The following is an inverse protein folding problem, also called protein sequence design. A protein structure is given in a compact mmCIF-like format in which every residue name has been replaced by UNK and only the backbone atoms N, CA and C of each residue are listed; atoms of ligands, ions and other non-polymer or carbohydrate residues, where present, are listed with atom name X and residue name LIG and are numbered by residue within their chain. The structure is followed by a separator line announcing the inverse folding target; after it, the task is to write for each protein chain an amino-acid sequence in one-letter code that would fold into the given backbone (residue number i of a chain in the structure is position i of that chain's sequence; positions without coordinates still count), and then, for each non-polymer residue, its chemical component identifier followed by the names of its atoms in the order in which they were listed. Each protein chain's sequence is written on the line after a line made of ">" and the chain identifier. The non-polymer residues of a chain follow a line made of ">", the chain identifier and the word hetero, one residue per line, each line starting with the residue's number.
data_IF_797486223751
#
_entry.id   IF_797486223751
#
_cell.length_a   1.000
_cell.length_b   1.000
_cell.length_c   1.000
_cell.angle_alpha   90.00
_cell.angle_beta   90.00
_cell.angle_gamma   90.00
#
_symmetry.space_group_name_H-M   'P 1'
#
loop_
_entity.id
_entity.type
_entity.pdbx_description
1 polymer ?
#
# COMPACT_ATOMS: atom_id res chain seq x y z
N UNK A 1 -0.57 11.94 -2.99
CA UNK A 1 1.17 11.22 -2.29
C UNK A 1 1.16 9.89 -2.65
N UNK A 2 0.23 9.42 -1.21
CA UNK A 2 0.69 7.81 -0.91
C UNK A 2 0.47 7.34 -2.70
N UNK A 3 -0.90 7.47 -3.17
CA UNK A 3 -1.69 6.77 -3.94
C UNK A 3 -0.39 6.86 -5.48
N UNK A 4 0.21 7.98 -5.72
CA UNK A 4 1.34 7.76 -6.63
C UNK A 4 2.49 7.20 -6.01
N UNK A 5 2.73 6.95 -5.33
CA UNK A 5 3.63 6.42 -5.24
C UNK A 5 3.03 4.72 -5.05
N UNK A 6 2.34 4.28 -4.50
CA UNK A 6 1.76 2.89 -4.69
C UNK A 6 1.31 2.49 -6.24
N UNK A 7 0.57 3.02 -7.02
CA UNK A 7 -0.11 3.05 -8.30
C UNK A 7 1.38 2.80 -9.10
N UNK A 8 2.88 3.02 -9.62
CA UNK A 8 3.61 2.36 -10.25
C UNK A 8 3.90 1.14 -10.03
N UNK A 9 3.81 0.68 -8.56
CA UNK A 9 4.39 -0.67 -8.17
C UNK A 9 3.32 -1.06 -8.54
N UNK A 10 1.69 -1.13 -8.04
CA UNK A 10 0.92 -1.99 -8.58
C UNK A 10 1.11 -2.80 -10.30
N UNK A 11 1.22 -1.36 -10.83
CA UNK A 11 1.65 -1.24 -12.23
C UNK A 11 2.77 -2.26 -12.65
N UNK A 12 3.69 -2.01 -12.22
CA UNK A 12 4.93 -3.08 -12.11
C UNK A 12 4.79 -4.80 -11.88
N UNK A 13 3.51 -4.63 -11.01
CA UNK A 13 3.09 -6.52 -10.34
C UNK A 13 1.99 -6.89 -10.88
N UNK A 14 1.24 -5.87 -11.99
CA UNK A 14 0.16 -6.49 -12.76
C UNK A 14 1.10 -7.78 -13.85
N UNK A 15 1.82 -7.09 -14.75
CA UNK A 15 2.79 -8.57 -15.26
C UNK A 15 2.86 -9.81 -14.87
N UNK A 16 3.25 -9.94 -12.83
CA UNK A 16 3.51 -10.73 -12.82
C UNK A 16 2.02 -12.08 -12.29
N UNK A 17 1.30 -11.10 -12.59
CA UNK A 17 0.15 -12.43 -12.82
C UNK A 17 -0.30 -12.87 -14.13
N UNK A 18 0.30 -12.53 -15.60
CA UNK A 18 0.34 -12.67 -16.58
C UNK A 18 1.42 -13.76 -16.63
N UNK A 19 1.12 -15.13 -17.94
CA UNK A 19 1.76 -15.79 -18.26
C UNK A 19 3.04 -15.26 -18.91
N UNK A 20 4.53 -15.49 -18.52
CA UNK A 20 5.70 -15.28 -19.52
C UNK A 20 5.82 -15.75 -20.56
N UNK A 21 4.84 -15.01 -21.66
CA UNK A 21 4.23 -15.91 -23.04
C UNK A 21 6.20 -15.49 -23.88
N UNK A 22 6.79 -14.61 -23.18
CA UNK A 22 8.47 -15.05 -23.70
C UNK A 22 9.47 -16.09 -23.48
N UNK A 23 9.01 -16.18 -21.73
CA UNK A 23 9.64 -17.53 -21.85
C UNK A 23 9.23 -19.00 -22.13
N UNK A 24 7.83 -18.58 -22.28
CA UNK A 24 7.27 -19.95 -22.73
C UNK A 24 7.31 -20.12 -24.20
N UNK A 25 7.85 -19.03 -25.29
CA UNK A 25 8.05 -19.14 -26.54
C UNK A 25 9.53 -19.76 -26.66
N UNK A 26 10.41 -18.61 -25.74
CA UNK A 26 12.05 -19.18 -25.72
C UNK A 26 11.97 -20.28 -25.32
N UNK A 27 11.43 -20.90 -24.81
CA UNK A 27 11.67 -22.40 -24.38
C UNK A 27 11.38 -23.46 -25.23
N UNK A 28 9.89 -23.11 -25.70
CA UNK A 28 9.49 -23.84 -27.01
C UNK A 28 10.64 -24.28 -28.20
N UNK A 29 11.07 -22.42 -28.50
CA UNK A 29 11.93 -22.42 -29.83
C UNK A 29 13.17 -23.30 -29.22
N UNK A 30 13.20 -23.52 -27.87
CA UNK A 30 14.73 -24.35 -27.61
C UNK A 30 14.94 -25.31 -27.64
N UNK A 31 13.61 -26.34 -27.83
CA UNK A 31 13.26 -27.05 -27.27
C UNK A 31 12.84 -27.94 -28.77
N UNK A 32 12.55 -26.88 -29.93
CA UNK A 32 12.34 -27.04 -31.18
C UNK A 32 13.92 -27.32 -31.43
N UNK A 33 14.57 -26.32 -31.10
CA UNK A 33 15.84 -26.43 -32.12
C UNK A 33 16.94 -27.70 -31.27
N UNK A 34 16.56 -28.32 -30.13
CA UNK A 34 17.30 -29.20 -29.82
C UNK A 34 16.43 -30.61 -29.86
N UNK A 35 15.35 -30.18 -31.12
CA UNK A 35 15.47 -31.37 -31.79
C UNK A 35 15.21 -31.69 -33.33
N UNK A 36 16.63 -30.65 -33.36
CA UNK A 36 17.09 -30.32 -35.20
C UNK A 36 17.61 -31.32 -35.47
N UNK A 37 18.71 -32.34 -34.86
CA UNK A 37 19.61 -33.23 -35.39
C UNK A 37 19.36 -33.89 -36.31
N UNK A 38 20.18 -33.77 -37.47
CA UNK A 38 19.61 -33.72 -39.11
C UNK A 38 19.54 -35.79 -39.67
N UNK A 39 19.04 -36.17 -38.37
CA UNK A 39 19.10 -37.58 -38.89
C UNK A 39 18.54 -38.61 -38.01
N UNK A 40 17.38 -38.28 -37.47
CA UNK A 40 16.52 -39.38 -36.55
C UNK A 40 14.95 -39.18 -37.04
N UNK A 41 14.83 -40.97 -37.65
CA UNK A 41 13.39 -41.01 -37.70
C UNK A 41 12.14 -41.44 -37.28
N UNK A 42 11.22 -40.59 -37.39
CA UNK A 42 9.62 -39.42 -37.37
C UNK A 42 9.15 -41.45 -36.16
N UNK A 43 9.91 -40.72 -34.71
CA UNK A 43 9.15 -41.12 -33.50
C UNK A 43 8.34 -40.14 -33.24
N UNK A 44 6.91 -40.41 -32.82
CA UNK A 44 6.02 -39.57 -32.61
C UNK A 44 6.09 -38.52 -31.98
N UNK A 45 6.15 -37.20 -32.36
CA UNK A 45 6.28 -35.90 -31.43
C UNK A 45 4.80 -35.62 -30.24
N UNK A 46 5.99 -36.08 -29.48
CA UNK A 46 4.69 -35.12 -27.95
C UNK A 46 5.03 -34.46 -27.55
N UNK A 47 4.42 -33.48 -28.26
CA UNK A 47 4.30 -31.71 -27.42
C UNK A 47 3.59 -31.80 -26.21
N UNK A 48 4.31 -32.50 -25.30
CA UNK A 48 3.25 -32.62 -23.53
C UNK A 48 3.43 -30.53 -23.53
N UNK A 49 2.44 -30.34 -23.76
CA UNK A 49 1.86 -28.77 -23.37
C UNK A 49 1.88 -28.44 -21.76
N UNK A 50 3.01 -27.98 -20.92
CA UNK A 50 2.70 -27.33 -19.36
C UNK A 50 1.22 -27.21 -19.30
N UNK A 51 0.43 -28.06 -18.09
CA UNK A 51 -0.95 -28.01 -18.08
C UNK A 51 -0.99 -26.09 -17.82
N UNK A 52 -1.86 -25.77 -18.41
CA UNK A 52 -2.75 -24.30 -18.00
C UNK A 52 -3.08 -23.88 -16.86
N UNK A 53 -2.60 -25.04 -15.95
CA UNK A 53 -3.06 -25.03 -14.22
C UNK A 53 -1.57 -24.57 -13.81
N UNK A 54 -0.28 -24.55 -14.01
CA UNK A 54 1.14 -24.44 -13.34
C UNK A 54 1.05 -22.85 -13.10
N UNK A 55 0.40 -21.89 -13.68
CA UNK A 55 0.76 -20.69 -13.65
C UNK A 55 -0.43 -19.98 -12.38
N UNK A 56 -1.48 -20.90 -11.79
CA UNK A 56 -2.01 -20.57 -10.73
C UNK A 56 -1.65 -21.45 -9.46
N UNK A 57 -0.55 -22.02 -9.37
CA UNK A 57 0.85 -22.53 -8.22
C UNK A 57 0.93 -21.93 -7.36
N UNK A 58 1.52 -20.32 -7.71
CA UNK A 58 1.80 -19.66 -7.04
C UNK A 58 0.92 -18.29 -6.69
N UNK A 59 0.52 -19.23 -5.38
CA UNK A 59 -0.59 -17.74 -4.71
C UNK A 59 0.34 -16.30 -4.75
N UNK A 60 1.53 -15.97 -4.27
CA UNK A 60 2.00 -15.22 -3.96
C UNK A 60 1.75 -13.88 -4.58
N UNK A 61 2.10 -13.93 -6.64
CA UNK A 61 1.67 -12.54 -6.82
C UNK A 61 0.31 -12.08 -6.54
N UNK A 62 -0.44 -12.77 -6.46
CA UNK A 62 -1.64 -12.42 -6.37
C UNK A 62 -2.22 -11.55 -4.93
N UNK A 63 -1.64 -12.31 -4.14
CA UNK A 63 -1.79 -11.84 -2.85
C UNK A 63 -1.09 -10.33 -2.73
N UNK A 64 0.04 -9.67 -3.19
CA UNK A 64 0.98 -9.37 -3.68
C UNK A 64 -0.21 -8.37 -3.94
N UNK A 65 -0.25 -8.28 -4.99
CA UNK A 65 -1.48 -7.37 -5.93
C UNK A 65 -2.60 -7.17 -4.91
N UNK A 66 -3.62 -7.99 -4.41
CA UNK A 66 -4.50 -7.99 -3.64
C UNK A 66 -4.35 -6.48 -2.71
N UNK A 67 -3.11 -7.23 -1.93
CA UNK A 67 -2.36 -6.33 -0.69
C UNK A 67 -2.56 -4.58 -0.99
N UNK A 68 -1.81 -4.41 -2.13
CA UNK A 68 -1.25 -3.40 -2.98
C UNK A 68 -2.66 -2.61 -3.33
N UNK A 69 -3.46 -3.05 -3.60
CA UNK A 69 -5.07 -2.87 -4.17
C UNK A 69 -5.37 -2.16 -2.74
N UNK A 70 -5.77 -2.69 -2.09
CA UNK A 70 -6.02 -2.59 -0.36
C UNK A 70 -5.37 -1.49 -0.22
N UNK A 71 -4.44 -1.10 0.14
CA UNK A 71 -3.35 -0.51 0.35
C UNK A 71 -3.92 0.92 -0.41
N UNK A 72 -3.71 0.91 -1.80
CA UNK A 72 -4.41 2.13 -2.49
C UNK A 72 -5.39 2.63 -1.94
N UNK A 73 -6.78 1.67 -2.06
CA UNK A 73 -7.94 1.78 -1.52
C UNK A 73 -8.28 2.77 -1.20
N UNK A 74 -7.53 1.79 0.63
CA UNK A 74 -7.63 2.50 2.07
C UNK A 74 -7.10 4.09 2.77
N UNK A 75 -5.44 3.90 1.39
CA UNK A 75 -5.18 5.33 1.16
C UNK A 75 -5.89 6.33 0.24
N UNK A 76 -6.99 6.00 -0.51
CA UNK A 76 -7.62 6.91 -1.32
C UNK A 76 -9.36 7.51 -0.81
N UNK A 77 -9.53 6.22 0.64
CA UNK A 77 -11.02 7.04 1.10
C UNK A 77 -10.54 7.46 2.19
N UNK A 78 -9.41 7.27 3.01
CA UNK A 78 -8.40 8.03 4.12
C UNK A 78 -8.18 9.72 3.78
N UNK A 79 -7.69 9.92 2.28
CA UNK A 79 -8.17 11.08 1.58
C UNK A 79 -9.08 11.86 1.25
N UNK A 80 -10.00 11.24 0.96
CA UNK A 80 -11.58 11.47 1.15
C UNK A 80 -12.08 12.52 2.17
N UNK A 81 -11.74 11.14 3.45
CA UNK A 81 -12.44 11.66 4.78
C UNK A 81 -11.41 13.23 4.88
N UNK A 82 -9.96 13.17 5.15
CA UNK A 82 -9.08 13.89 4.90
C UNK A 82 -9.79 15.39 4.77
N UNK A 83 -9.84 15.48 2.98
CA UNK A 83 -10.39 16.63 2.59
C UNK A 83 -11.74 16.84 3.21
N UNK A 84 -12.49 16.02 3.75
CA UNK A 84 -14.37 16.38 4.01
C UNK A 84 -13.89 17.14 5.67
N UNK A 85 -13.01 16.94 6.15
CA UNK A 85 -11.93 17.32 7.77
C UNK A 85 -11.82 18.91 7.13
N UNK A 86 -11.01 19.06 6.43
CA UNK A 86 -10.15 20.24 6.27
C UNK A 86 -11.52 20.94 5.72
N UNK A 87 -12.82 20.72 4.35
CA UNK A 87 -13.66 21.72 4.32
C UNK A 87 -14.19 21.99 5.42
N UNK A 88 -14.46 20.84 6.34
CA UNK A 88 -16.07 21.44 7.59
C UNK A 88 -14.45 22.62 8.62
N UNK A 89 -13.16 22.38 8.50
CA UNK A 89 -12.62 23.40 8.90
C UNK A 89 -12.57 24.48 8.47
N UNK A 90 -12.63 24.46 7.18
CA UNK A 90 -12.42 26.01 6.44
C UNK A 90 -14.00 26.67 6.53
N UNK A 91 -14.93 26.27 6.26
CA UNK A 91 -16.39 26.47 6.86
C UNK A 91 -16.49 27.13 8.32
N UNK A 92 -15.73 26.35 9.86
CA UNK A 92 -16.14 26.95 10.76
C UNK A 92 -15.14 28.20 10.92
N UNK A 93 -14.05 28.58 10.17
CA UNK A 93 -12.80 29.67 9.91
C UNK A 93 -13.68 30.59 9.22
N UNK A 94 -14.47 30.58 8.32
CA UNK A 94 -14.98 31.47 7.98
C UNK A 94 -16.48 32.09 8.37
N UNK A 95 -17.11 31.38 8.96
CA UNK A 95 -18.27 31.93 9.84
C UNK A 95 -17.56 32.42 11.35
N UNK A 96 -16.29 32.02 11.96
CA UNK A 96 -16.18 32.85 13.11
C UNK A 96 -15.46 34.38 12.79
N UNK A 97 -14.53 34.10 11.45
CA UNK A 97 -14.19 35.38 11.21
C UNK A 97 -15.25 36.60 10.68
N UNK A 98 -16.94 36.12 10.81
CA UNK A 98 -17.63 36.97 10.38
C UNK A 98 -18.62 37.04 11.27
N UNK A 99 -18.33 36.63 12.80
CA UNK A 99 -19.49 36.79 13.95
C UNK A 99 -18.73 38.18 14.59
N UNK A 100 -19.12 39.00 14.84
CA UNK A 100 -19.36 40.46 15.63
C UNK A 100 -18.91 39.52 17.40
N UNK A 101 -18.11 40.53 17.70
CA UNK A 101 -17.34 40.46 19.15
C UNK A 101 -18.74 40.34 20.71
N UNK A 102 -20.00 40.13 20.19
CA UNK A 102 -20.62 40.39 21.68
C UNK A 102 -21.19 39.26 21.84
N UNK A 103 -21.81 37.89 20.53
CA UNK A 103 -22.47 36.74 20.81
C UNK A 103 -21.18 35.30 21.22
N UNK A 104 -20.54 35.73 22.29
CA UNK A 104 -19.33 35.04 22.65
C UNK A 104 -19.81 33.47 23.64
N UNK A 105 -21.42 33.57 24.22
CA UNK A 105 -21.85 32.38 24.84
C UNK A 105 -22.37 31.35 22.96
N UNK A 106 -23.29 31.92 22.35
CA UNK A 106 -23.68 31.19 21.67
C UNK A 106 -22.79 30.14 20.48
N UNK A 107 -20.86 30.97 20.57
CA UNK A 107 -20.17 30.55 19.70
C UNK A 107 -19.23 29.19 20.77
N UNK A 108 -19.58 29.14 22.25
CA UNK A 108 -19.19 28.24 23.26
C UNK A 108 -20.05 26.58 23.08
N UNK A 109 -21.08 26.88 22.66
CA UNK A 109 -21.85 25.70 22.53
C UNK A 109 -22.11 25.15 21.30
N UNK A 110 -21.94 26.09 20.39
CA UNK A 110 -21.72 24.73 18.96
C UNK A 110 -20.70 24.71 18.55
N UNK A 111 -18.99 25.08 19.37
CA UNK A 111 -17.98 24.39 19.46
C UNK A 111 -18.02 23.20 19.96
N UNK A 112 -18.86 23.27 21.53
CA UNK A 112 -19.19 21.84 21.87
C UNK A 112 -20.40 21.02 21.24
N UNK A 113 -20.99 21.54 20.70
CA UNK A 113 -21.45 20.39 19.39
C UNK A 113 -21.13 19.42 18.34
N UNK A 114 -19.79 20.64 18.47
CA UNK A 114 -18.65 19.80 17.17
C UNK A 114 -17.70 19.13 17.26
N UNK A 115 -17.37 19.49 18.85
CA UNK A 115 -16.27 18.25 19.89
C UNK A 115 -17.27 16.89 19.94
N UNK A 116 -18.71 17.08 20.06
CA UNK A 116 -19.71 16.12 20.55
C UNK A 116 -20.29 15.34 18.70
N UNK A 117 -19.81 15.86 17.63
CA UNK A 117 -20.71 15.55 16.12
C UNK A 117 -20.07 14.38 15.66
N UNK A 118 -18.18 13.91 16.26
CA UNK A 118 -17.63 12.94 16.03
C UNK A 118 -16.04 13.64 14.98
N UNK A 119 -16.38 14.75 14.37
CA UNK A 119 -15.45 15.49 14.48
C UNK A 119 -13.77 15.30 14.54
N UNK A 120 -13.94 15.03 15.96
CA UNK A 120 -12.65 14.70 17.07
C UNK A 120 -12.56 13.42 16.89
N UNK A 121 -13.39 12.19 16.28
CA UNK A 121 -13.16 11.09 16.28
C UNK A 121 -12.78 10.90 14.65
N UNK A 122 -13.10 11.60 13.98
CA UNK A 122 -12.70 11.02 12.40
C UNK A 122 -11.51 11.85 12.28
N UNK A 123 -10.66 13.05 12.89
CA UNK A 123 -9.72 13.64 12.92
C UNK A 123 -8.59 12.76 13.43
N UNK A 124 -8.70 12.14 14.43
CA UNK A 124 -7.79 10.76 15.07
C UNK A 124 -8.02 9.38 14.05
N UNK A 125 -9.10 8.83 13.72
CA UNK A 125 -8.82 7.75 12.86
C UNK A 125 -8.35 8.13 11.59
N UNK A 126 -7.54 9.49 10.92
CA UNK A 126 -7.21 9.78 9.66
C UNK A 126 -5.67 9.62 9.41
N UNK A 127 -4.87 9.91 10.83
CA UNK A 127 -3.71 9.06 10.85
C UNK A 127 -3.51 7.76 11.00
N UNK A 128 -4.07 7.72 12.07
CA UNK A 128 -4.62 5.46 11.89
C UNK A 128 -4.84 5.03 10.71
N UNK A 129 -5.63 5.00 9.88
CA UNK A 129 -5.93 4.73 8.72
C UNK A 129 -4.53 4.97 7.48
N UNK A 130 -4.18 5.91 7.77
CA UNK A 130 -2.77 6.39 7.08
C UNK A 130 -1.61 5.32 7.38
N UNK A 131 -1.71 5.20 9.00
CA UNK A 131 -0.32 4.08 8.98
C UNK A 131 -0.75 2.52 9.04
N UNK A 132 -1.98 2.36 9.02
CA UNK A 132 -2.28 1.25 8.14
C UNK A 132 -2.40 0.92 6.61
N UNK A 133 -2.83 1.73 5.80
CA UNK A 133 -2.12 1.55 4.72
C UNK A 133 -0.92 1.85 4.06
N UNK A 134 -0.14 2.52 4.65
CA UNK A 134 1.44 2.32 4.72
C UNK A 134 2.29 0.88 5.31
N UNK A 135 1.59 0.44 6.66
CA UNK A 135 1.66 -1.13 6.89
C UNK A 135 1.86 -2.18 5.96
N UNK A 136 0.49 -2.01 5.50
CA UNK A 136 -0.55 -2.98 4.33
C UNK A 136 0.58 -2.80 2.74
N UNK A 137 0.90 -2.02 2.43
CA UNK A 137 1.98 -1.04 1.32
C UNK A 137 3.31 -1.96 1.91
N UNK A 138 3.65 -1.62 2.88
CA UNK A 138 5.39 -1.97 3.17
C UNK A 138 5.44 -3.65 3.08
N UNK A 139 4.19 -4.31 3.52
CA UNK A 139 4.50 -5.59 4.06
C UNK A 139 4.24 -6.34 2.22
N UNK A 140 3.52 -5.70 1.70
CA UNK A 140 3.86 -6.39 0.14
C UNK A 140 4.91 -6.05 -0.84
N UNK A 141 5.59 -4.75 -0.09
CA UNK A 141 6.69 -4.54 -0.45
C UNK A 141 8.00 -4.98 -0.78
N UNK A 142 8.16 -5.60 0.36
CA UNK A 142 9.46 -6.84 0.95
C UNK A 142 9.29 -8.18 -0.15
N UNK A 143 8.66 -8.72 -0.38
CA UNK A 143 8.40 -10.10 -1.10
C UNK A 143 8.70 -9.41 -2.79
N UNK A 144 7.90 -8.33 -2.88
CA UNK A 144 8.17 -8.07 -4.49
C UNK A 144 9.51 -7.48 -4.78
N UNK A 145 10.62 -6.82 -4.13
CA UNK A 145 11.90 -6.64 -3.88
C UNK A 145 12.47 -7.46 -4.05
N UNK A 146 12.20 -8.91 -3.27
CA UNK A 146 12.63 -10.05 -3.31
C UNK A 146 12.61 -10.44 -4.70
N UNK A 147 11.40 -10.62 -5.06
CA UNK A 147 11.34 -11.29 -6.48
C UNK A 147 12.05 -10.88 -7.37
N UNK A 148 12.52 -9.25 -7.79
CA UNK A 148 12.76 -8.62 -8.62
C UNK A 148 14.38 -8.54 -8.68
N UNK A 149 15.32 -8.66 -7.61
CA UNK A 149 16.42 -8.45 -7.29
C UNK A 149 16.89 -8.93 -5.72
N UNK A 150 17.82 -9.70 -5.38
CA UNK A 150 18.34 -10.33 -4.20
C UNK A 150 18.77 -9.27 -3.77
N UNK A 151 19.86 -8.53 -4.30
CA UNK A 151 20.20 -7.29 -3.44
C UNK A 151 19.09 -6.18 -2.90
N UNK A 152 18.84 -5.86 -3.49
CA UNK A 152 17.14 -4.85 -3.73
C UNK A 152 16.99 -5.32 -2.71
N UNK A 153 16.61 -6.24 -2.52
CA UNK A 153 14.96 -7.51 -1.70
C UNK A 153 15.99 -6.95 -0.18
N UNK A 154 17.16 -7.22 -0.05
CA UNK A 154 17.81 -7.02 1.54
C UNK A 154 18.00 -5.46 1.90
N UNK A 155 18.45 -4.68 0.28
CA UNK A 155 18.72 -3.25 0.57
C UNK A 155 16.98 -2.62 1.44
N UNK A 156 15.75 -3.01 0.45
CA UNK A 156 14.54 -2.43 0.94
C UNK A 156 14.39 -3.36 2.59
N UNK A 157 14.40 -4.52 2.94
CA UNK A 157 14.26 -5.41 4.02
C UNK A 157 15.29 -4.55 4.75
N UNK A 158 16.55 -4.30 5.04
CA UNK A 158 17.12 -3.87 6.22
C UNK A 158 16.35 -2.16 7.05
N UNK A 159 16.01 -1.72 5.53
CA UNK A 159 15.68 0.35 5.24
C UNK A 159 14.38 -0.10 6.43
N UNK A 160 13.26 -1.26 5.75
CA UNK A 160 12.37 -0.84 6.72
C UNK A 160 12.33 -1.75 7.93
N UNK A 161 13.11 -2.24 8.15
CA UNK A 161 13.32 -3.08 9.05
C UNK A 161 14.19 -2.22 10.85
N UNK A 162 14.90 -1.15 9.83
CA UNK A 162 15.10 0.51 10.71
C UNK A 162 14.54 1.26 10.53
N UNK A 163 13.34 1.33 9.69
CA UNK A 163 12.38 2.38 9.84
C UNK A 163 11.37 2.41 11.43
N UNK A 164 10.74 0.76 11.43
CA UNK A 164 10.51 0.19 11.83
C UNK A 164 10.33 -0.06 13.40
N UNK A 165 11.76 -0.41 13.41
CA UNK A 165 12.62 -0.58 14.81
C UNK A 165 12.66 0.97 15.38
N UNK A 166 12.96 2.06 14.54
CA UNK A 166 12.94 3.37 15.50
C UNK A 166 11.79 4.49 15.53
N UNK A 167 10.82 3.77 15.03
CA UNK A 167 8.96 3.87 15.24
C UNK A 167 8.68 3.44 16.33
N UNK A 168 8.87 2.16 16.03
CA UNK A 168 8.47 1.50 17.49
C UNK A 168 9.61 1.95 18.80
N UNK A 169 10.62 2.30 18.92
CA UNK A 169 11.40 2.67 19.46
C UNK A 169 11.00 4.28 20.35
N UNK A 170 10.38 4.56 19.48
CA UNK A 170 9.80 6.06 19.41
C UNK A 170 8.73 6.23 20.78
N UNK A 171 7.66 4.82 20.01
CA UNK A 171 6.37 4.73 20.50
C UNK A 171 6.45 4.47 21.70
N UNK A 172 7.94 3.52 22.14
CA UNK A 172 7.91 3.34 23.72
C UNK A 172 8.54 3.61 24.45
N UNK A 173 9.95 4.54 23.63
CA UNK A 173 9.97 6.05 24.59
C UNK A 173 9.02 7.30 25.00
N UNK A 174 7.61 7.24 24.16
CA UNK A 174 6.76 8.27 24.20
C UNK A 174 5.55 7.25 25.80
N UNK A 175 5.82 6.38 25.70
CA UNK A 175 4.81 5.23 26.72
C UNK A 175 5.87 5.11 28.02
N UNK A 176 7.04 5.71 27.90
CA UNK A 176 8.23 5.57 29.12
C UNK A 176 8.22 6.62 29.33
N UNK A 177 7.97 8.06 29.10
CA UNK A 177 8.25 9.31 29.11
C UNK A 177 6.74 10.05 29.77
N UNK A 178 6.22 9.55 30.43
CA UNK A 178 5.06 10.43 31.14
C UNK A 178 4.99 11.66 31.12
N UNK A 179 6.20 12.35 30.81
CA UNK A 179 6.31 14.06 31.27
C UNK A 179 6.69 14.68 30.24
N UNK A 180 6.37 14.62 28.99
CA UNK A 180 6.88 15.55 27.46
C UNK A 180 5.65 15.73 27.46
N UNK A 181 5.75 17.19 27.00
CA UNK A 181 4.60 18.41 26.65
C UNK A 181 4.43 17.98 25.05
N UNK A 182 3.94 17.01 24.71
CA UNK A 182 3.94 17.04 23.46
C UNK A 182 2.81 16.05 23.43
N UNK A 183 2.00 15.20 23.85
CA UNK A 183 0.84 14.75 23.07
C UNK A 183 0.48 15.06 22.49
N UNK A 184 1.15 14.33 21.41
CA UNK A 184 0.79 14.17 19.91
C UNK A 184 -0.41 13.86 19.81
N UNK A 185 -1.77 14.69 18.61
CA UNK A 185 -2.93 14.57 19.15
C UNK A 185 -3.35 13.22 17.98
#
# INVERSE_FOLDING_TARGET
>A
LFSAVVAPFLLASIPMLQPDLQRATLNALLQISAQLPVNQTSAGISVTYPPEDAWLTSRWPLVINMLWSLALVIGLVTAVFAMLVKRWLLAFQQKRDNTLPDDVDGFREQSVGLRKWGVNLIVGLLPLCLHFAIAVFLIGLIPFTWHVSKALGVLVSTLVSVGVFLYGLAALLGHMVVSCPYTAP
#
